data_IF_951623427951
#
_entry.id   IF_951623427951
#
_cell.length_a   1.000
_cell.length_b   1.000
_cell.length_c   1.000
_cell.angle_alpha   90.00
_cell.angle_beta   90.00
_cell.angle_gamma   90.00
#
_symmetry.space_group_name_H-M   'P 1'
#
loop_
_entity.id
_entity.type
_entity.pdbx_description
1 polymer ?
#
# COMPACT_ATOMS: atom_id res chain seq x y z
N UNK A 1 -61.17 -45.97 41.08
CA UNK A 1 -60.56 -46.57 41.27
C UNK A 1 -59.57 -46.63 40.39
N UNK A 2 -58.47 -45.99 40.42
CA UNK A 2 -57.18 -45.92 39.64
C UNK A 2 -56.24 -46.75 40.32
N UNK A 3 -55.39 -47.28 39.54
CA UNK A 3 -54.12 -47.33 38.43
C UNK A 3 -54.74 -48.31 37.62
N UNK A 4 -53.39 -48.35 36.36
CA UNK A 4 -52.39 -48.85 35.99
C UNK A 4 -51.50 -48.22 35.03
N UNK A 5 -50.78 -47.15 35.28
CA UNK A 5 -49.70 -47.17 34.25
C UNK A 5 -49.14 -48.67 33.77
N UNK A 6 -48.50 -48.51 32.40
CA UNK A 6 -47.15 -48.64 31.89
C UNK A 6 -46.91 -47.81 30.82
N UNK A 7 -45.78 -47.21 31.32
CA UNK A 7 -44.11 -47.07 30.40
C UNK A 7 -44.12 -46.99 28.94
N UNK A 8 -44.39 -45.22 28.69
CA UNK A 8 -43.82 -44.36 27.95
C UNK A 8 -41.96 -44.83 28.27
N UNK A 9 -41.39 -45.56 27.41
CA UNK A 9 -39.73 -45.29 27.53
C UNK A 9 -39.36 -44.12 26.85
N UNK A 10 -39.16 -43.01 27.11
CA UNK A 10 -38.27 -42.17 26.59
C UNK A 10 -36.63 -42.98 26.15
N UNK A 11 -36.59 -42.52 24.60
CA UNK A 11 -35.31 -43.44 23.80
C UNK A 11 -34.11 -41.51 24.45
N UNK A 12 -33.71 -41.75 25.23
CA UNK A 12 -32.59 -41.00 25.44
C UNK A 12 -31.48 -40.72 24.09
N UNK A 13 -32.24 -39.80 23.19
CA UNK A 13 -31.41 -39.67 22.29
C UNK A 13 -30.20 -38.97 22.93
N UNK A 14 -28.96 -39.19 23.06
CA UNK A 14 -27.51 -38.39 23.31
C UNK A 14 -26.96 -37.49 22.39
N UNK A 15 -27.49 -36.58 22.07
CA UNK A 15 -26.37 -35.37 20.94
C UNK A 15 -25.61 -35.07 21.84
N UNK A 16 -24.52 -35.94 21.69
CA UNK A 16 -23.32 -35.31 22.07
C UNK A 16 -22.51 -34.20 21.04
N UNK A 17 -23.25 -32.89 21.96
CA UNK A 17 -22.66 -31.99 21.45
C UNK A 17 -20.90 -31.84 21.65
N UNK A 18 -20.61 -32.26 20.53
CA UNK A 18 -19.16 -31.94 20.14
C UNK A 18 -19.13 -30.44 20.47
N UNK A 19 -18.53 -29.92 21.73
CA UNK A 19 -18.60 -28.52 22.15
C UNK A 19 -16.62 -28.43 20.95
N UNK A 20 -16.80 -27.96 20.29
CA UNK A 20 -15.69 -27.47 19.10
C UNK A 20 -14.97 -26.41 20.36
N UNK A 21 -14.09 -26.37 21.30
CA UNK A 21 -13.54 -25.38 22.04
C UNK A 21 -12.72 -25.50 20.95
N UNK A 22 -13.34 -23.52 20.59
CA UNK A 22 -12.18 -23.13 19.24
C UNK A 22 -11.85 -22.76 20.88
N UNK A 23 -10.15 -23.10 20.24
CA UNK A 23 -9.24 -22.94 20.78
C UNK A 23 -8.90 -21.16 20.48
N UNK A 24 -9.04 -20.33 21.21
CA UNK A 24 -8.67 -19.06 20.77
C UNK A 24 -7.86 -19.17 20.19
N UNK A 25 -7.53 -19.08 18.99
CA UNK A 25 -6.32 -18.85 17.97
C UNK A 25 -5.16 -17.42 18.86
N UNK A 26 -4.70 -17.77 18.88
CA UNK A 26 -3.59 -16.58 19.96
C UNK A 26 -3.91 -15.71 19.66
N UNK A 27 -4.65 -14.59 20.50
CA UNK A 27 -4.24 -13.35 20.15
C UNK A 27 -3.07 -12.72 19.32
N UNK A 28 -2.97 -12.26 18.44
CA UNK A 28 -2.08 -11.68 17.72
C UNK A 28 -1.59 -10.88 18.67
N UNK A 29 -0.29 -10.82 19.38
CA UNK A 29 0.67 -9.75 19.95
C UNK A 29 0.27 -8.35 19.71
N UNK A 30 -0.58 -8.09 20.87
CA UNK A 30 -1.14 -6.43 20.83
C UNK A 30 -0.15 -5.47 21.39
N UNK A 31 1.15 -5.84 21.45
CA UNK A 31 2.04 -4.75 21.84
C UNK A 31 2.37 -3.98 20.42
N UNK A 32 1.94 -2.94 20.95
CA UNK A 32 2.66 -2.01 19.74
C UNK A 32 3.70 -1.81 18.86
N UNK A 33 3.97 -3.04 17.91
CA UNK A 33 5.25 -2.65 17.20
C UNK A 33 4.76 -1.76 16.52
N UNK A 34 5.11 -0.23 16.69
CA UNK A 34 4.99 0.89 15.76
C UNK A 34 5.78 0.00 14.21
N UNK A 35 5.03 -0.07 13.41
CA UNK A 35 5.85 -0.44 12.37
C UNK A 35 6.10 0.65 11.18
N UNK A 36 7.23 1.28 11.84
CA UNK A 36 8.06 2.34 11.42
C UNK A 36 8.55 2.17 10.32
N UNK A 37 7.79 1.82 9.11
CA UNK A 37 8.45 1.71 7.86
C UNK A 37 8.08 2.51 6.56
N UNK A 38 9.21 2.60 5.97
CA UNK A 38 9.00 3.22 4.31
C UNK A 38 8.72 2.60 3.61
N UNK A 39 7.24 3.02 3.24
CA UNK A 39 6.34 2.66 2.34
C UNK A 39 6.82 3.21 0.54
N UNK A 40 7.69 3.68 0.53
CA UNK A 40 7.85 4.19 -0.46
C UNK A 40 8.32 5.88 -0.69
N UNK A 41 8.47 6.47 -2.12
CA UNK A 41 9.09 7.74 -2.00
C UNK A 41 8.32 8.36 -3.11
N UNK A 42 8.05 9.81 -2.75
CA UNK A 42 7.00 10.40 -3.81
C UNK A 42 8.50 11.53 -4.04
N UNK A 43 7.90 12.31 -5.41
CA UNK A 43 8.29 12.95 -5.53
C UNK A 43 7.37 14.19 -6.18
N UNK A 44 8.04 15.87 -5.93
CA UNK A 44 6.91 16.64 -5.97
C UNK A 44 8.18 18.24 -5.96
N UNK A 45 6.67 19.18 -6.32
CA UNK A 45 7.64 20.58 -5.92
C UNK A 45 7.76 20.78 -4.68
N UNK A 46 8.45 22.38 -4.62
CA UNK A 46 8.30 22.58 -3.20
C UNK A 46 7.39 23.15 -2.33
N UNK A 47 6.13 23.64 -3.68
CA UNK A 47 5.22 23.99 -2.71
C UNK A 47 4.05 22.74 -2.31
N UNK A 48 4.09 21.79 -3.20
CA UNK A 48 3.21 20.59 -2.65
C UNK A 48 4.29 19.88 -1.54
N UNK A 49 5.27 19.69 -1.48
CA UNK A 49 6.46 19.33 -0.34
C UNK A 49 6.60 19.81 0.93
N UNK A 50 6.04 21.38 1.33
CA UNK A 50 5.76 21.85 2.37
C UNK A 50 4.45 21.80 3.00
N UNK A 51 3.66 22.26 1.76
CA UNK A 51 2.05 21.50 2.49
C UNK A 51 2.09 20.02 3.00
N UNK A 52 3.03 19.00 2.54
CA UNK A 52 2.84 17.83 3.03
C UNK A 52 3.59 17.71 4.33
N UNK A 53 4.94 18.95 4.56
CA UNK A 53 5.60 18.43 5.58
C UNK A 53 4.51 19.53 6.83
N UNK A 54 3.66 20.21 6.42
CA UNK A 54 2.69 20.93 7.46
C UNK A 54 1.60 20.35 7.51
N UNK A 55 1.13 19.20 7.04
CA UNK A 55 0.02 18.32 7.59
C UNK A 55 0.30 16.60 7.82
N UNK A 56 2.07 16.60 7.83
CA UNK A 56 2.32 15.33 7.90
C UNK A 56 2.13 14.05 7.26
N UNK A 57 1.18 14.57 6.07
CA UNK A 57 0.89 13.38 5.11
C UNK A 57 0.65 13.97 4.06
N UNK A 58 0.41 13.24 2.69
CA UNK A 58 0.08 13.40 1.58
C UNK A 58 -1.65 14.02 1.28
N UNK A 59 -1.17 15.15 0.89
CA UNK A 59 -2.93 15.95 0.10
C UNK A 59 -2.94 15.36 -1.35
N UNK A 60 -4.43 15.88 -1.57
CA UNK A 60 -4.83 15.55 -2.89
C UNK A 60 -4.51 17.01 -3.68
N UNK A 61 -3.53 17.19 -4.10
CA UNK A 61 -3.44 18.65 -4.98
C UNK A 61 -4.03 18.23 -6.38
N UNK A 62 -3.32 16.99 -7.07
CA UNK A 62 -3.83 17.17 -8.07
C UNK A 62 -5.18 15.56 -8.55
N UNK A 63 -5.74 16.04 -8.99
CA UNK A 63 -7.10 14.80 -9.45
C UNK A 63 -5.85 13.51 -9.85
N UNK A 64 -6.52 12.06 -9.26
CA UNK A 64 -6.21 11.03 -9.52
C UNK A 64 -5.26 10.33 -8.33
N UNK A 65 -3.97 9.48 -8.72
CA UNK A 65 -3.90 8.88 -7.97
C UNK A 65 -2.07 9.86 -7.86
N UNK A 66 -1.43 9.28 -6.40
CA UNK A 66 -0.24 9.52 -6.42
C UNK A 66 0.75 8.42 -6.34
N UNK A 67 1.80 8.89 -7.02
CA UNK A 67 2.58 7.56 -7.37
C UNK A 67 3.54 7.58 -6.45
N UNK A 68 3.77 6.15 -5.74
CA UNK A 68 5.02 5.95 -4.80
C UNK A 68 5.48 5.24 -5.26
N UNK A 69 6.83 5.33 -5.23
CA UNK A 69 8.42 4.86 -5.23
C UNK A 69 8.70 3.82 -4.52
N UNK A 70 9.22 2.49 -5.04
CA UNK A 70 10.03 2.06 -3.60
C UNK A 70 10.79 1.76 -3.43
N UNK A 71 11.89 2.37 -4.14
CA UNK A 71 13.08 3.20 -4.17
C UNK A 71 13.13 4.52 -4.36
N UNK A 72 14.67 5.24 -3.53
CA UNK A 72 14.71 6.60 -4.48
C UNK A 72 15.17 6.22 -5.51
N UNK A 73 15.03 7.17 -6.91
CA UNK A 73 15.31 7.04 -8.30
C UNK A 73 16.54 8.18 -7.56
N UNK A 74 17.94 7.69 -8.78
CA UNK A 74 19.08 8.51 -9.20
C UNK A 74 19.27 9.71 -9.80
N UNK A 75 18.16 9.67 -11.26
CA UNK A 75 18.68 10.74 -12.24
C UNK A 75 18.30 11.51 -12.71
N UNK A 76 17.00 11.49 -11.49
CA UNK A 76 16.29 13.29 -12.48
C UNK A 76 16.11 13.68 -10.63
N UNK A 77 16.81 14.10 -9.75
CA UNK A 77 16.39 14.39 -8.46
C UNK A 77 17.05 15.09 -7.77
N UNK A 78 17.71 15.96 -8.45
CA UNK A 78 18.16 16.96 -7.76
C UNK A 78 17.73 18.52 -8.10
N UNK A 79 16.15 17.94 -8.89
CA UNK A 79 15.49 19.15 -9.08
C UNK A 79 14.17 19.31 -8.29
N UNK A 80 13.23 18.20 -7.78
CA UNK A 80 12.35 17.74 -7.03
C UNK A 80 12.69 17.57 -5.71
N UNK A 81 11.86 18.25 -4.82
CA UNK A 81 11.48 17.66 -3.39
C UNK A 81 11.31 16.35 -3.30
N UNK A 82 11.99 15.75 -2.25
CA UNK A 82 11.72 13.96 -1.92
C UNK A 82 10.84 13.67 -0.81
N UNK A 83 9.66 12.84 -0.95
CA UNK A 83 9.02 12.32 0.28
C UNK A 83 9.32 11.35 0.56
N UNK A 84 9.66 10.65 1.86
CA UNK A 84 9.81 9.55 2.27
C UNK A 84 8.36 9.59 2.62
N UNK A 85 7.62 8.38 2.78
CA UNK A 85 6.18 7.81 3.09
C UNK A 85 6.46 6.87 3.96
N UNK A 86 5.92 6.92 5.14
CA UNK A 86 5.98 6.06 5.95
C UNK A 86 4.44 5.79 6.46
N UNK A 87 4.58 4.30 6.96
CA UNK A 87 3.38 3.57 7.88
C UNK A 87 3.31 3.77 9.25
N UNK A 88 2.44 3.51 10.06
CA UNK A 88 2.91 3.27 11.34
C UNK A 88 2.11 2.41 11.43
N UNK A 89 0.56 1.96 10.72
CA UNK A 89 -0.26 0.92 11.18
C UNK A 89 -0.48 0.43 9.64
N UNK A 90 0.53 -0.89 10.08
CA UNK A 90 0.41 -1.61 8.62
C UNK A 90 -0.78 -2.49 8.25
N UNK A 91 -1.63 -2.52 9.28
CA UNK A 91 -3.21 -3.12 9.02
C UNK A 91 -4.03 -2.31 8.50
N UNK A 92 -4.01 -1.54 8.07
CA UNK A 92 -5.27 -0.54 7.75
C UNK A 92 -4.95 -0.77 6.18
N UNK A 93 -3.42 -0.79 5.74
CA UNK A 93 -3.06 -1.08 4.43
C UNK A 93 -3.27 -2.29 4.09
N UNK A 94 -2.92 -3.58 4.31
CA UNK A 94 -3.10 -5.00 4.46
C UNK A 94 -4.27 -5.42 4.68
N UNK A 95 -5.12 -4.44 4.89
CA UNK A 95 -6.79 -4.36 5.10
C UNK A 95 -7.33 -3.80 3.66
N UNK A 96 -6.75 -2.61 3.04
CA UNK A 96 -7.28 -2.15 1.81
C UNK A 96 -7.30 -2.60 0.65
N UNK A 97 -8.18 -2.89 -0.54
CA UNK A 97 -8.08 -3.20 -1.80
C UNK A 97 -6.87 -3.39 -2.66
N UNK A 98 -6.59 -3.89 -2.86
CA UNK A 98 -5.34 -3.72 -3.67
C UNK A 98 -5.33 -4.76 -4.84
N UNK A 99 -4.61 -4.31 -5.84
CA UNK A 99 -4.34 -4.45 -7.36
C UNK A 99 -3.33 -4.63 -8.38
N UNK A 100 -2.93 -6.26 -8.76
CA UNK A 100 -1.67 -5.76 -9.40
C UNK A 100 -2.03 -5.71 -10.85
N UNK A 101 -1.32 -4.23 -11.42
CA UNK A 101 -1.67 -4.11 -13.02
C UNK A 101 -0.93 -5.06 -14.10
N UNK A 102 -1.15 -6.07 -14.54
CA UNK A 102 -0.42 -6.57 -15.67
C UNK A 102 -0.27 -5.90 -16.98
N UNK A 103 -1.24 -5.51 -17.21
CA UNK A 103 -1.42 -4.98 -18.35
C UNK A 103 -0.55 -3.19 -18.73
N UNK A 104 0.59 -3.60 -18.62
CA UNK A 104 1.80 -2.37 -19.43
C UNK A 104 0.89 -1.06 -20.13
N UNK A 105 -0.39 -1.11 -20.43
CA UNK A 105 -0.70 0.19 -21.45
C UNK A 105 -1.56 0.90 -20.98
N UNK A 106 -2.11 -0.07 -19.73
CA UNK A 106 -2.87 0.64 -18.19
C UNK A 106 -1.73 1.33 -17.64
N UNK A 107 -0.75 1.31 -17.05
CA UNK A 107 0.28 1.89 -17.03
C UNK A 107 0.54 3.14 -17.32
N UNK A 108 0.36 3.35 -18.32
CA UNK A 108 1.05 4.68 -19.12
C UNK A 108 -0.05 6.35 -18.13
N UNK A 109 0.44 7.18 -18.03
CA UNK A 109 0.21 8.60 -17.37
C UNK A 109 -1.07 9.14 -17.94
N UNK A 110 -1.20 8.64 -19.06
CA UNK A 110 -2.38 9.01 -20.19
C UNK A 110 -4.00 8.34 -19.81
N UNK A 111 -3.71 7.06 -19.13
CA UNK A 111 -4.19 5.85 -19.02
C UNK A 111 -5.32 5.50 -18.11
N UNK A 112 -5.45 6.75 -17.28
CA UNK A 112 -6.46 6.87 -16.58
C UNK A 112 -7.76 6.26 -16.59
N UNK A 113 -8.83 6.41 -17.46
CA UNK A 113 -9.94 5.40 -17.89
C UNK A 113 -9.32 3.86 -17.90
N UNK A 114 -8.46 3.54 -18.74
CA UNK A 114 -7.79 2.06 -18.98
C UNK A 114 -7.78 1.50 -17.59
N UNK A 115 -7.18 2.45 -16.59
CA UNK A 115 -6.85 2.27 -15.07
C UNK A 115 -8.12 1.61 -14.31
N UNK A 116 -8.88 2.83 -14.56
CA UNK A 116 -10.45 2.86 -14.03
C UNK A 116 -10.88 1.19 -14.44
N UNK A 117 -10.91 1.08 -16.33
CA UNK A 117 -11.62 -0.27 -16.64
C UNK A 117 -11.08 -1.39 -16.02
N UNK A 118 -9.83 -1.51 -15.92
CA UNK A 118 -8.62 -2.89 -14.95
C UNK A 118 -9.41 -3.17 -13.94
N UNK A 119 -9.88 -2.00 -12.91
CA UNK A 119 -10.62 -1.83 -11.47
C UNK A 119 -11.87 -2.54 -11.72
N UNK A 120 -12.67 -1.89 -12.41
CA UNK A 120 -14.37 -2.21 -12.77
C UNK A 120 -14.35 -3.88 -13.33
N UNK A 121 -13.58 -4.47 -14.04
CA UNK A 121 -13.25 -5.67 -14.50
C UNK A 121 -12.47 -6.61 -13.35
N UNK A 122 -11.90 -6.27 -12.13
CA UNK A 122 -11.78 -6.88 -11.22
C UNK A 122 -12.34 -6.98 -9.96
N UNK A 123 -13.74 -6.34 -10.40
CA UNK A 123 -15.55 -5.86 -9.47
C UNK A 123 -14.60 -5.54 -8.28
N UNK A 124 -13.62 -4.38 -8.37
CA UNK A 124 -13.04 -3.64 -6.93
C UNK A 124 -13.36 -2.06 -7.22
N UNK A 125 -13.54 -1.71 -6.34
CA UNK A 125 -13.95 0.05 -6.44
C UNK A 125 -12.82 0.83 -6.90
N UNK A 126 -12.79 1.16 -7.80
CA UNK A 126 -11.96 2.60 -8.52
C UNK A 126 -11.74 3.27 -7.26
N UNK A 127 -12.40 3.91 -6.63
CA UNK A 127 -11.77 4.92 -5.26
C UNK A 127 -11.01 4.63 -4.19
N UNK A 128 -11.23 3.08 -4.02
CA UNK A 128 -10.11 3.24 -2.64
C UNK A 128 -9.31 1.70 -2.88
N UNK A 129 -8.85 1.64 -4.19
CA UNK A 129 -8.10 0.17 -4.70
C UNK A 129 -7.05 0.70 -4.52
N UNK A 130 -6.00 0.14 -4.13
CA UNK A 130 -4.46 0.42 -4.69
C UNK A 130 -4.27 0.05 -5.09
N UNK A 131 -3.48 0.21 -6.19
CA UNK A 131 -2.71 -0.48 -7.29
C UNK A 131 -1.37 -0.32 -7.49
N UNK A 132 -0.91 -1.88 -7.68
CA UNK A 132 1.02 -1.81 -8.06
C UNK A 132 0.92 -2.42 -9.31
N UNK A 133 1.85 -1.55 -9.94
CA UNK A 133 2.59 -1.49 -11.97
C UNK A 133 3.46 -1.30 -11.77
N UNK A 134 4.75 -1.99 -13.39
CA UNK A 134 5.42 -1.89 -13.06
C UNK A 134 5.44 -0.28 -13.92
N UNK A 135 6.99 0.21 -14.02
CA UNK A 135 7.26 1.93 -14.25
C UNK A 135 6.99 1.64 -16.38
N UNK A 136 6.73 2.21 -17.18
CA UNK A 136 6.76 2.36 -18.65
C UNK A 136 7.85 2.19 -19.29
N UNK A 137 9.29 2.91 -18.21
CA UNK A 137 10.79 3.24 -18.54
C UNK A 137 11.47 1.59 -18.74
N UNK A 138 10.85 0.54 -18.38
CA UNK A 138 11.48 -0.55 -18.41
C UNK A 138 10.95 -1.20 -19.70
N UNK A 139 9.48 -1.24 -19.76
CA UNK A 139 8.92 -1.66 -20.56
C UNK A 139 9.20 -1.40 -22.35
N UNK A 140 9.49 -0.15 -22.16
CA UNK A 140 10.31 0.33 -23.84
C UNK A 140 11.25 -0.20 -23.97
N UNK A 141 12.44 0.06 -23.02
CA UNK A 141 14.01 -0.61 -23.28
C UNK A 141 14.15 -1.84 -23.15
N UNK A 142 12.93 -2.61 -23.20
CA UNK A 142 13.40 -4.22 -23.16
C UNK A 142 13.88 -5.13 -21.87
N UNK A 143 14.14 -4.18 -21.05
CA UNK A 143 14.70 -4.36 -19.75
C UNK A 143 13.56 -4.87 -18.78
N UNK A 144 14.05 -5.68 -17.68
CA UNK A 144 13.21 -6.11 -17.19
C UNK A 144 13.08 -4.94 -16.13
N UNK A 145 11.50 -4.75 -15.93
CA UNK A 145 11.21 -3.89 -14.71
C UNK A 145 12.24 -4.40 -13.39
N UNK A 146 12.63 -3.43 -13.36
CA UNK A 146 13.19 -3.96 -11.58
C UNK A 146 12.77 -3.08 -10.29
N UNK A 147 11.36 -2.40 -10.97
CA UNK A 147 10.58 -1.63 -9.73
C UNK A 147 8.85 -1.38 -10.24
N UNK A 148 8.46 -1.75 -8.88
CA UNK A 148 7.26 -1.29 -8.85
C UNK A 148 6.50 -0.09 -8.38
N UNK A 149 5.74 0.67 -9.09
CA UNK A 149 4.94 1.59 -8.53
C UNK A 149 3.61 1.36 -7.48
N UNK A 150 3.43 1.94 -6.39
CA UNK A 150 2.27 1.77 -5.70
C UNK A 150 1.37 3.23 -6.90
N UNK A 151 -0.05 3.41 -6.97
CA UNK A 151 -0.19 4.36 -7.34
C UNK A 151 -1.73 4.28 -6.02
N UNK A 152 -1.72 5.22 -5.58
CA UNK A 152 -2.21 5.64 -4.03
C UNK A 152 -3.42 6.86 -4.55
N UNK A 153 -5.11 5.93 -4.44
CA UNK A 153 -6.03 7.04 -4.65
C UNK A 153 -5.81 7.67 -3.72
N UNK A 154 -7.19 9.03 -4.35
CA UNK A 154 -7.57 10.16 -3.70
C UNK A 154 -8.08 10.33 -2.28
N UNK A 155 -8.55 8.91 -1.84
CA UNK A 155 -9.30 8.67 -1.16
C UNK A 155 -8.36 8.43 0.30
N UNK A 156 -7.40 8.00 -0.10
CA UNK A 156 -6.82 7.75 0.63
C UNK A 156 -5.47 9.26 0.91
N UNK A 157 -6.07 10.14 0.98
CA UNK A 157 -5.38 11.78 0.67
C UNK A 157 -6.01 12.66 1.58
N UNK A 158 -5.57 13.15 2.48
CA UNK A 158 -6.20 14.18 3.10
C UNK A 158 -6.56 15.58 1.94
N UNK A 159 -7.47 16.41 2.11
CA UNK A 159 -7.62 17.54 1.37
C UNK A 159 -6.39 18.75 1.10
N UNK A 160 -6.77 18.92 0.06
CA UNK A 160 -5.38 20.04 -0.05
C UNK A 160 -5.25 21.36 -0.01
N UNK A 161 -4.92 21.90 0.58
CA UNK A 161 -4.98 23.22 0.76
C UNK A 161 -5.15 24.53 -0.86
N UNK A 162 -4.20 24.06 -0.86
CA UNK A 162 -3.51 24.39 -2.67
C UNK A 162 -5.07 24.14 -3.49
N UNK A 163 -5.07 22.64 -3.67
CA UNK A 163 -6.58 22.42 -4.25
C UNK A 163 -7.91 22.09 -3.68
N UNK A 164 -8.45 22.66 -2.72
CA UNK A 164 -9.65 22.23 -1.94
C UNK A 164 -10.39 21.83 -2.50
N UNK A 165 -11.33 21.79 -3.58
CA UNK A 165 -11.34 21.40 -4.73
C UNK A 165 -11.67 19.83 -5.14
N UNK A 166 -10.01 19.58 -5.38
CA UNK A 166 -9.86 18.15 -5.90
C UNK A 166 -10.66 17.06 -4.54
N UNK A 167 -11.04 15.74 -5.51
CA UNK A 167 -11.41 14.94 -4.35
C UNK A 167 -10.09 14.39 -3.64
N UNK A 168 -10.84 13.95 -2.40
CA UNK A 168 -10.32 13.70 -1.29
C UNK A 168 -10.61 12.63 -0.31
N UNK A 169 -9.93 12.26 0.79
CA UNK A 169 -10.71 11.63 1.75
C UNK A 169 -10.06 11.78 3.13
N UNK A 170 -9.57 10.71 3.78
CA UNK A 170 -9.00 11.12 5.50
C UNK A 170 -8.00 10.29 6.10
N UNK A 171 -7.16 10.40 5.21
CA UNK A 171 -5.73 8.83 5.39
C UNK A 171 -5.89 7.99 5.94
N UNK A 172 -7.17 7.07 5.96
CA UNK A 172 -7.38 5.92 6.33
C UNK A 172 -6.28 5.47 6.79
N UNK A 173 -5.29 4.90 5.92
CA UNK A 173 -4.11 4.29 5.42
C UNK A 173 -3.47 4.55 7.00
N UNK A 174 -3.43 5.69 7.43
CA UNK A 174 -2.33 5.97 8.34
C UNK A 174 -0.85 6.56 7.78
N UNK A 175 -0.80 7.13 6.99
CA UNK A 175 0.58 7.46 5.97
C UNK A 175 1.17 8.39 7.03
N UNK A 176 1.98 8.68 6.36
CA UNK A 176 3.07 9.81 6.99
C UNK A 176 4.14 10.19 5.69
N UNK A 177 3.92 11.36 5.67
CA UNK A 177 5.04 11.95 4.68
C UNK A 177 6.50 13.29 5.15
N UNK A 178 7.31 12.61 5.10
CA UNK A 178 8.33 13.75 5.49
C UNK A 178 9.22 14.45 4.11
N UNK A 179 9.23 15.11 3.43
CA UNK A 179 9.86 16.26 2.56
C UNK A 179 11.06 16.35 3.11
N UNK A 180 12.24 16.22 2.08
CA UNK A 180 13.45 17.08 1.92
C UNK A 180 13.67 17.78 0.95
N UNK A 181 14.31 18.74 0.71
CA UNK A 181 15.05 19.75 -0.27
C UNK A 181 14.96 19.09 -1.69
N UNK A 182 15.36 19.18 -2.97
CA UNK A 182 16.50 18.56 -3.36
C UNK A 182 18.02 18.79 -2.74
N UNK A 183 19.01 17.62 -3.60
CA UNK A 183 20.52 17.60 -2.94
C UNK A 183 20.88 16.95 -1.47
N UNK A 184 19.86 17.28 -0.77
CA UNK A 184 19.67 16.56 0.60
C UNK A 184 19.61 15.20 0.69
N UNK A 185 20.25 14.14 1.51
CA UNK A 185 20.19 12.84 1.53
C UNK A 185 18.99 12.38 2.46
N UNK A 186 18.14 11.60 1.96
CA UNK A 186 17.23 10.43 2.57
C UNK A 186 17.86 9.87 3.20
N UNK A 187 18.02 9.19 4.38
CA UNK A 187 19.28 7.89 4.95
C UNK A 187 17.78 7.19 4.56
N UNK A 188 17.71 6.13 3.88
CA UNK A 188 16.86 5.05 3.73
C UNK A 188 17.53 3.64 4.93
N UNK A 189 16.90 3.01 5.39
CA UNK A 189 17.39 2.28 6.44
C UNK A 189 15.55 1.09 6.66
N UNK A 190 14.83 1.17 6.30
CA UNK A 190 13.80 0.02 6.51
C UNK A 190 12.74 0.03 5.03
N UNK A 191 12.99 -0.48 3.99
CA UNK A 191 12.06 -0.38 3.18
C UNK A 191 10.85 -1.38 3.42
N UNK A 192 9.43 -1.37 2.79
CA UNK A 192 9.01 -2.14 3.11
C UNK A 192 8.12 -2.91 1.58
N UNK A 193 8.67 -4.33 1.78
CA UNK A 193 8.65 -5.54 1.00
C UNK A 193 7.29 -5.55 0.49
N UNK A 194 6.89 -4.78 -0.23
CA UNK A 194 5.50 -5.28 -1.23
C UNK A 194 4.94 -6.46 -1.20
N UNK A 195 5.74 -7.50 -1.68
CA UNK A 195 5.35 -8.69 -2.03
C UNK A 195 4.77 -9.30 -1.08
N UNK A 196 5.28 -9.15 0.14
CA UNK A 196 4.79 -9.82 1.62
C UNK A 196 3.55 -9.10 1.97
N UNK A 197 2.31 -8.37 0.95
CA UNK A 197 1.34 -7.82 1.51
C UNK A 197 -0.08 -7.98 0.61
N UNK A 198 0.36 -9.67 0.35
CA UNK A 198 -0.76 -10.58 0.06
C UNK A 198 -1.49 -9.85 -1.41
N UNK A 199 -0.86 -8.98 -2.58
CA UNK A 199 -1.26 -8.76 -3.54
C UNK A 199 -1.81 -9.83 -4.69
N UNK A 200 -3.07 -9.33 -4.97
CA UNK A 200 -3.55 -10.58 -6.14
C UNK A 200 -2.87 -10.60 -7.58
N UNK A 201 -2.32 -11.58 -7.60
CA UNK A 201 -1.52 -11.60 -9.18
C UNK A 201 -0.36 -10.54 -8.70
N UNK A 202 0.39 -11.06 -8.23
CA UNK A 202 2.04 -10.30 -7.85
C UNK A 202 2.62 -11.09 -8.80
N UNK A 203 3.56 -10.74 -9.43
CA UNK A 203 4.56 -11.41 -10.50
C UNK A 203 5.37 -11.79 -9.98
N UNK A 204 5.80 -13.58 -9.58
CA UNK A 204 6.77 -13.67 -8.24
C UNK A 204 8.76 -13.36 -9.43
N UNK A 205 8.48 -13.12 -10.47
CA UNK A 205 9.81 -12.89 -10.53
C UNK A 205 10.29 -10.82 -10.01
N UNK A 206 9.29 -10.30 -9.41
CA UNK A 206 9.13 -8.48 -9.09
C UNK A 206 10.12 -9.05 -7.84
N UNK A 207 10.95 -8.28 -7.47
CA UNK A 207 11.20 -7.89 -5.81
C UNK A 207 11.91 -6.77 -6.04
N UNK A 208 11.28 -5.96 -4.19
CA UNK A 208 11.74 -5.13 -3.50
C UNK A 208 13.13 -4.69 -3.99
N UNK A 209 14.26 -4.77 -4.49
CA UNK A 209 15.34 -4.64 -4.96
C UNK A 209 16.08 -3.08 -4.50
N UNK A 210 16.22 -3.20 -3.17
CA UNK A 210 17.39 -1.88 -2.67
C UNK A 210 18.07 -2.12 -3.28
N UNK A 211 18.94 -1.46 -4.35
CA UNK A 211 20.27 -1.71 -5.17
C UNK A 211 21.07 -0.99 -4.03
N UNK A 212 21.78 -1.71 -3.09
CA UNK A 212 22.92 -1.45 -2.32
C UNK A 212 23.44 -0.69 -3.52
N UNK A 213 23.49 0.69 -3.53
CA UNK A 213 24.58 1.58 -3.42
C UNK A 213 25.93 1.65 -2.67
N UNK A 214 26.40 0.45 -3.33
CA UNK A 214 27.84 0.45 -3.12
C UNK A 214 28.86 1.76 -2.61
N UNK A 215 29.11 1.67 -1.08
CA UNK A 215 29.69 2.29 -0.94
C UNK A 215 31.10 2.12 -1.40
N UNK A 216 31.16 2.50 -2.56
CA UNK A 216 32.48 2.73 -3.25
C UNK A 216 32.98 4.02 -3.30
N UNK A 217 32.99 4.78 -1.87
CA UNK A 217 34.17 5.45 -2.01
C UNK A 217 35.56 4.88 -1.87
N UNK A 218 36.20 4.19 -3.12
CA UNK A 218 37.38 3.95 -3.03
C UNK A 218 38.22 5.55 -2.62
N UNK A 219 38.58 6.36 -1.42
CA UNK A 219 39.96 6.70 -1.75
C UNK A 219 40.80 6.61 -2.32
N UNK A 220 40.92 7.37 -3.56
CA UNK A 220 42.20 6.85 -4.08
C UNK A 220 42.96 8.50 -3.91
N UNK A 221 44.14 8.08 -3.46
CA UNK A 221 44.99 8.59 -3.07
C UNK A 221 46.54 8.88 -4.14
#
# INVERSE_FOLDING_TARGET
MIPSLNVLAPLLLLIRFSLVVACPVPVIDKRGLTFDKIVGFHYTDETAAKEYNQAGTLTSDVGGYKHIHPVPMDSDHQRHWKCEIRIHQLENLLEAPKLFITDRSANVWSGLQRLENYIKDAKLNVRNTIMFGEPLSAAFLGKEPKQVIMFLPSDYLEKSQRNPLAQHGSNSLGLRAKCIPPREYLRVREIAEWRDWGIPRWPDALHTQLVDSDDSHSDSD
#
